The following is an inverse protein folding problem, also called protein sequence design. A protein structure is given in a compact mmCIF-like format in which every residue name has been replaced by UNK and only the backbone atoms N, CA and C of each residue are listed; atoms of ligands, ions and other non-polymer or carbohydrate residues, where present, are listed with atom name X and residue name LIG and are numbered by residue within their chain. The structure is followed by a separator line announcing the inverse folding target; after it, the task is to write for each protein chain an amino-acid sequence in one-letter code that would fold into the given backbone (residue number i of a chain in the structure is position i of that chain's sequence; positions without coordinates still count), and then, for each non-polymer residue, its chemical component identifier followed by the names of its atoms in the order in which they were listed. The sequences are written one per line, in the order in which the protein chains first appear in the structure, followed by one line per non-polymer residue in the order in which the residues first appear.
data_IF_170578579564
#
_entry.id   IF_170578579564
#
_cell.length_a   1.000
_cell.length_b   1.000
_cell.length_c   1.000
_cell.angle_alpha   90.00
_cell.angle_beta   90.00
_cell.angle_gamma   90.00
#
_symmetry.space_group_name_H-M   'P 1'
#
loop_
_entity.id
_entity.type
_entity.pdbx_description
1 polymer ?
#
# COMPACT_ATOMS: atom_id res chain seq x y z
N UNK A 1 -20.14 7.37 -4.38
CA UNK A 1 -19.15 7.64 -3.87
C UNK A 1 -18.57 9.12 -3.73
N UNK A 2 -19.06 10.19 -4.19
CA UNK A 2 -19.27 11.38 -3.39
C UNK A 2 -19.28 11.75 -2.35
N UNK A 3 -20.63 11.47 -1.68
CA UNK A 3 -20.93 11.42 -0.05
C UNK A 3 -19.99 10.96 0.43
N UNK A 4 -18.94 9.65 0.17
CA UNK A 4 -17.82 9.27 0.95
C UNK A 4 -16.62 9.69 0.87
N UNK A 5 -16.30 10.64 -0.05
CA UNK A 5 -15.20 11.52 -0.70
C UNK A 5 -15.56 13.01 0.20
N UNK A 6 -16.50 13.24 0.23
CA UNK A 6 -16.78 14.54 1.31
C UNK A 6 -16.08 14.35 2.36
N UNK A 7 -17.03 13.26 3.66
CA UNK A 7 -16.17 12.86 4.31
C UNK A 7 -15.33 12.69 4.77
N UNK A 8 -14.51 12.02 3.67
CA UNK A 8 -12.70 12.13 3.50
C UNK A 8 -12.11 13.15 3.55
N UNK A 9 -12.60 14.44 2.73
CA UNK A 9 -12.10 15.73 2.77
C UNK A 9 -12.31 16.09 3.89
N UNK A 10 -13.86 16.14 4.35
CA UNK A 10 -13.89 17.06 5.82
C UNK A 10 -12.64 16.30 6.79
N UNK A 11 -12.38 15.16 7.06
CA UNK A 11 -11.45 14.36 8.16
C UNK A 11 -9.87 15.29 7.50
N UNK A 12 -9.49 15.49 5.85
CA UNK A 12 -8.54 15.97 5.89
C UNK A 12 -8.03 16.97 6.37
N UNK A 13 -9.38 18.18 6.34
CA UNK A 13 -9.44 19.30 6.32
C UNK A 13 -9.18 19.36 8.53
N UNK A 14 -9.91 18.53 9.24
CA UNK A 14 -10.10 18.70 10.40
C UNK A 14 -8.47 18.04 11.25
N UNK A 15 -7.83 17.29 10.26
CA UNK A 15 -6.06 16.35 10.79
C UNK A 15 -5.44 17.69 10.43
N UNK A 16 -5.71 18.42 9.45
CA UNK A 16 -5.16 19.68 8.77
C UNK A 16 -5.13 20.86 9.99
N UNK A 17 -5.79 21.14 10.52
CA UNK A 17 -6.25 21.65 11.58
C UNK A 17 -6.33 21.50 13.03
N UNK A 18 -6.24 20.25 12.98
CA UNK A 18 -5.71 19.99 14.46
C UNK A 18 -4.37 19.60 14.73
N UNK A 19 -3.39 19.57 13.24
CA UNK A 19 -2.02 19.85 13.38
C UNK A 19 -1.61 20.92 13.75
N UNK A 20 -2.53 21.95 13.22
CA UNK A 20 -1.88 23.53 13.20
C UNK A 20 -2.11 23.86 14.59
N UNK A 21 -2.79 23.08 15.40
CA UNK A 21 -3.02 23.32 16.65
C UNK A 21 -1.60 23.32 17.71
N UNK A 22 -1.62 24.51 18.47
CA UNK A 22 -0.40 24.63 19.74
C UNK A 22 -0.93 23.14 20.67
N UNK A 23 -1.64 22.97 20.78
CA UNK A 23 -2.02 21.85 21.75
C UNK A 23 -1.88 20.67 21.57
N UNK A 24 -1.92 20.34 19.91
CA UNK A 24 -1.79 19.09 19.82
C UNK A 24 -0.52 19.02 19.07
N UNK A 25 0.34 20.36 19.18
CA UNK A 25 1.50 20.22 18.62
C UNK A 25 2.90 19.91 19.73
N UNK A 26 2.12 20.08 20.61
CA UNK A 26 2.89 19.57 22.79
C UNK A 26 3.00 18.10 22.36
N UNK A 27 2.10 17.54 21.67
CA UNK A 27 2.04 15.73 22.00
C UNK A 27 2.64 14.89 20.52
N UNK A 28 3.73 14.71 20.79
CA UNK A 28 4.35 14.28 19.38
C UNK A 28 4.16 13.38 19.03
N UNK A 29 3.09 12.36 20.41
CA UNK A 29 2.48 10.83 19.92
C UNK A 29 1.09 11.24 18.65
N UNK A 30 0.37 11.98 19.41
CA UNK A 30 -0.78 12.71 19.01
C UNK A 30 -0.30 13.37 17.40
N UNK A 31 0.91 14.10 17.35
CA UNK A 31 1.69 15.33 16.05
C UNK A 31 1.36 13.49 15.28
N UNK A 32 2.02 12.22 15.29
CA UNK A 32 2.81 11.05 14.98
C UNK A 32 1.19 11.14 14.53
N UNK A 33 0.18 10.11 14.75
CA UNK A 33 -0.88 9.73 14.74
C UNK A 33 -1.59 10.28 13.43
N UNK A 34 -1.90 11.28 13.97
CA UNK A 34 -2.59 12.67 12.83
C UNK A 34 -1.81 12.78 11.48
N UNK A 35 -0.33 13.04 11.36
CA UNK A 35 -0.01 12.96 10.33
C UNK A 35 -0.18 11.86 9.46
N UNK A 36 0.34 10.65 10.27
CA UNK A 36 0.43 9.86 9.42
C UNK A 36 -1.39 9.38 8.99
N UNK A 37 -2.32 9.53 9.49
CA UNK A 37 -3.90 9.64 9.14
C UNK A 37 -3.93 10.85 7.57
N UNK A 38 -3.40 11.68 7.98
CA UNK A 38 -3.39 13.09 6.83
C UNK A 38 -2.79 12.05 5.97
N UNK A 39 -1.90 11.31 5.74
CA UNK A 39 -0.93 11.69 4.69
C UNK A 39 -1.45 10.16 4.09
N UNK A 40 -2.20 9.36 4.70
CA UNK A 40 -3.06 7.86 4.33
C UNK A 40 -4.40 8.91 3.31
N UNK A 41 -4.87 9.78 3.45
CA UNK A 41 -6.26 9.81 2.99
C UNK A 41 -5.50 11.09 1.74
N UNK A 42 -4.74 12.15 2.14
CA UNK A 42 -4.28 12.84 0.88
C UNK A 42 -4.23 12.17 -0.64
N UNK A 43 -3.67 10.94 -0.79
CA UNK A 43 -3.60 10.81 -1.95
C UNK A 43 -5.59 10.51 -3.00
N UNK A 44 -6.50 10.21 -1.70
CA UNK A 44 -7.66 9.88 -1.92
C UNK A 44 -8.32 11.41 -2.39
N UNK A 45 -8.03 12.57 -1.96
CA UNK A 45 -8.28 13.99 -2.21
C UNK A 45 -7.65 14.67 -2.78
N UNK A 46 -6.51 14.20 -3.42
CA UNK A 46 -5.69 14.94 -5.06
C UNK A 46 -6.66 14.13 -5.52
N UNK A 47 -6.96 13.12 -5.73
CA UNK A 47 -7.65 12.57 -6.79
C UNK A 47 -9.41 12.94 -7.58
N UNK A 48 -9.92 13.13 -5.80
CA UNK A 48 -11.70 14.06 -5.80
C UNK A 48 -11.34 15.07 -6.38
N UNK A 49 -10.23 16.17 -5.96
CA UNK A 49 -10.29 17.17 -6.93
C UNK A 49 -10.15 16.76 -8.47
N UNK A 50 -8.70 15.92 -8.98
CA UNK A 50 -8.95 16.07 -10.05
C UNK A 50 -9.84 15.82 -10.99
N UNK A 51 -10.63 14.45 -10.59
CA UNK A 51 -11.89 14.06 -10.87
C UNK A 51 -13.08 15.30 -10.91
N UNK A 52 -13.13 15.93 -9.91
CA UNK A 52 -14.27 17.38 -10.17
C UNK A 52 -13.84 17.97 -11.42
N UNK A 53 -12.16 18.94 -11.44
CA UNK A 53 -11.85 18.98 -12.21
C UNK A 53 -11.99 19.33 -13.53
N UNK A 54 -11.94 17.46 -13.47
CA UNK A 54 -11.90 16.77 -15.24
C UNK A 54 -13.45 16.98 -15.28
N UNK A 55 -14.12 16.87 -14.22
CA UNK A 55 -15.87 16.40 -14.64
C UNK A 55 -16.49 18.05 -15.01
N UNK A 56 -16.06 18.85 -14.59
CA UNK A 56 -16.42 20.25 -14.45
C UNK A 56 -15.71 20.61 -16.19
N UNK A 57 -14.74 20.28 -16.31
CA UNK A 57 -14.03 20.65 -18.02
C UNK A 57 -14.62 19.95 -18.89
N UNK A 58 -15.36 18.56 -18.24
CA UNK A 58 -16.47 18.09 -19.60
C UNK A 58 -17.45 18.98 -19.75
N UNK A 59 -18.00 19.23 -18.45
CA UNK A 59 -19.20 19.53 -18.76
C UNK A 59 -19.63 21.27 -19.61
N UNK A 60 -18.07 22.01 -19.41
CA UNK A 60 -17.69 23.20 -19.77
C UNK A 60 -17.92 23.15 -21.21
N UNK A 61 -16.88 21.63 -22.08
CA UNK A 61 -16.61 21.47 -22.84
C UNK A 61 -18.31 21.45 -23.69
N UNK A 62 -19.08 20.25 -23.01
CA UNK A 62 -20.58 19.85 -23.70
C UNK A 62 -21.51 21.00 -23.62
N UNK A 63 -21.20 22.17 -23.35
CA UNK A 63 -21.60 23.02 -23.65
C UNK A 63 -21.69 23.65 -24.52
N UNK A 64 -20.31 24.05 -25.25
CA UNK A 64 -19.46 24.41 -26.49
C UNK A 64 -20.09 23.62 -27.76
N UNK A 65 -20.74 22.44 -27.39
CA UNK A 65 -21.23 21.60 -28.84
C UNK A 65 -22.70 22.62 -29.07
N UNK A 66 -22.76 23.24 -28.93
CA UNK A 66 -24.19 24.79 -28.80
C UNK A 66 -23.71 25.42 -30.11
N UNK A 67 -22.48 25.59 -30.11
CA UNK A 67 -21.96 26.26 -30.94
C UNK A 67 -21.61 25.79 -31.93
N UNK A 68 -21.90 25.68 -33.34
CA UNK A 68 -21.64 25.34 -34.60
C UNK A 68 -19.52 25.07 -35.25
N UNK A 69 -19.33 25.93 -34.82
CA UNK A 69 -17.87 26.46 -35.28
C UNK A 69 -17.25 25.63 -34.33
N UNK A 70 -17.41 25.39 -32.73
CA UNK A 70 -16.70 25.23 -31.66
C UNK A 70 -16.52 23.27 -31.78
N UNK A 71 -17.82 23.11 -32.14
CA UNK A 71 -18.32 21.93 -31.91
C UNK A 71 -17.53 20.60 -32.08
N UNK A 72 -16.53 20.93 -33.26
CA UNK A 72 -15.82 19.62 -33.82
C UNK A 72 -14.83 19.77 -33.15
N UNK A 73 -14.10 20.52 -32.49
CA UNK A 73 -12.87 20.55 -31.42
C UNK A 73 -13.65 20.09 -30.09
N UNK A 74 -14.63 20.98 -29.58
CA UNK A 74 -15.53 19.73 -28.27
C UNK A 74 -15.51 18.65 -28.44
N UNK A 75 -16.19 17.58 -29.51
CA UNK A 75 -16.34 16.37 -29.56
C UNK A 75 -15.15 15.80 -29.52
N UNK A 76 -13.70 16.43 -29.77
CA UNK A 76 -12.36 15.41 -30.27
C UNK A 76 -12.19 15.73 -28.38
N UNK A 77 -12.19 17.05 -27.45
CA UNK A 77 -11.66 17.03 -26.34
C UNK A 77 -12.75 16.14 -25.48
N UNK A 78 -14.15 16.38 -25.28
CA UNK A 78 -15.00 14.87 -24.87
C UNK A 78 -14.57 13.64 -24.72
N UNK A 79 -13.90 13.07 -26.01
CA UNK A 79 -13.69 11.92 -26.73
C UNK A 79 -12.40 11.30 -25.83
N UNK A 80 -11.65 12.72 -25.33
CA UNK A 80 -10.51 11.85 -24.41
C UNK A 80 -10.65 12.03 -23.20
N UNK A 81 -11.23 13.18 -22.50
CA UNK A 81 -11.93 13.34 -21.45
C UNK A 81 -12.79 12.28 -20.78
N UNK A 82 -14.10 11.95 -21.31
CA UNK A 82 -14.50 10.89 -21.03
C UNK A 82 -13.89 9.50 -20.13
N UNK A 83 -13.00 9.09 -21.21
CA UNK A 83 -12.18 7.58 -20.50
C UNK A 83 -11.49 8.29 -19.72
N UNK A 84 -10.54 9.64 -19.36
CA UNK A 84 -9.93 10.02 -18.60
C UNK A 84 -10.23 10.09 -16.93
N UNK A 85 -11.52 11.01 -17.24
CA UNK A 85 -12.85 10.64 -15.82
C UNK A 85 -12.91 9.00 -15.41
N UNK A 86 -13.27 8.31 -16.30
CA UNK A 86 -13.56 6.87 -16.21
C UNK A 86 -12.28 6.11 -15.35
N UNK A 87 -10.94 6.64 -15.74
CA UNK A 87 -9.82 5.94 -15.30
C UNK A 87 -9.71 6.28 -13.65
N UNK A 88 -9.81 7.77 -13.36
CA UNK A 88 -9.84 8.80 -12.12
C UNK A 88 -11.18 7.84 -11.75
N UNK A 89 -12.52 7.52 -11.79
CA UNK A 89 -13.54 7.08 -10.88
C UNK A 89 -12.88 5.75 -10.67
N UNK A 90 -12.33 4.73 -11.48
CA UNK A 90 -11.92 3.97 -11.09
C UNK A 90 -10.88 3.53 -10.06
N UNK A 91 -10.07 4.43 -10.34
CA UNK A 91 -9.03 4.77 -9.29
C UNK A 91 -9.09 4.81 -7.77
N UNK A 92 -10.37 6.47 -7.95
CA UNK A 92 -10.94 6.49 -6.40
C UNK A 92 -11.37 5.06 -5.89
N UNK A 93 -12.58 4.51 -6.46
CA UNK A 93 -13.34 3.15 -6.25
C UNK A 93 -12.73 2.33 -5.13
N UNK A 94 -11.33 2.09 -6.32
CA UNK A 94 -10.56 0.99 -5.27
C UNK A 94 -9.48 1.57 -4.21
N UNK A 95 -9.59 3.02 -4.17
CA UNK A 95 -9.09 3.25 -2.39
C UNK A 95 -9.88 3.76 -1.44
N UNK A 96 -11.02 3.32 -2.17
CA UNK A 96 -12.58 3.67 -1.31
C UNK A 96 -12.53 2.03 -0.59
N UNK A 97 -12.05 1.06 -1.30
CA UNK A 97 -12.37 -0.33 -0.41
C UNK A 97 -11.64 -0.32 0.69
N UNK A 98 -12.40 -0.84 1.72
CA UNK A 98 -11.49 -0.55 3.17
C UNK A 98 -10.34 -1.66 3.33
N UNK A 99 -9.37 -1.09 3.53
CA UNK A 99 -8.18 -1.48 3.63
C UNK A 99 -7.56 -2.13 5.48
N UNK A 100 -7.03 -3.41 5.65
CA UNK A 100 -6.49 -3.71 6.26
C UNK A 100 -5.79 -2.95 7.65
N UNK A 101 -5.99 -2.01 8.34
CA UNK A 101 -5.33 -1.29 9.51
C UNK A 101 -3.46 -1.79 9.62
N UNK A 102 -3.57 -2.89 9.45
CA UNK A 102 -1.92 -3.26 9.66
C UNK A 102 -0.97 -3.12 8.31
N UNK A 103 -2.09 -3.08 6.97
CA UNK A 103 -1.32 -3.41 5.88
C UNK A 103 -0.09 -2.00 5.95
N UNK A 104 -0.02 -0.91 6.65
CA UNK A 104 1.27 0.10 6.22
C UNK A 104 2.39 -0.70 7.27
N UNK A 105 2.40 -1.63 8.15
CA UNK A 105 2.85 -1.95 9.27
C UNK A 105 4.33 -2.74 9.00
N UNK A 106 5.46 -2.76 9.70
CA UNK A 106 6.30 -3.71 9.30
C UNK A 106 5.98 -4.73 9.57
N UNK A 107 7.26 -6.31 9.49
CA UNK A 107 6.70 -7.79 9.63
C UNK A 107 7.67 -8.18 10.37
N UNK A 108 7.30 -9.44 10.97
CA UNK A 108 8.13 -10.22 11.76
C UNK A 108 7.76 -11.38 11.04
N UNK A 109 8.63 -11.99 10.20
CA UNK A 109 8.64 -13.56 9.66
C UNK A 109 9.49 -14.21 10.71
N UNK A 110 8.59 -15.40 10.79
CA UNK A 110 9.32 -16.51 11.79
C UNK A 110 9.10 -17.93 10.66
N UNK A 111 10.39 -18.36 10.29
CA UNK A 111 10.64 -19.27 9.58
C UNK A 111 11.24 -20.34 10.55
N UNK A 112 10.58 -21.77 10.77
CA UNK A 112 10.70 -22.76 11.78
C UNK A 112 10.61 -23.90 10.88
N UNK A 113 11.91 -24.84 11.03
CA UNK A 113 12.09 -26.47 10.65
C UNK A 113 11.35 -26.68 10.75
N UNK A 114 9.99 -27.65 9.73
CA UNK A 114 9.22 -28.50 10.20
C UNK A 114 9.80 -30.37 10.33
N UNK A 115 8.58 -31.00 9.21
CA UNK A 115 9.54 -32.25 9.18
C UNK A 115 10.40 -32.25 8.22
N UNK A 116 11.21 -33.37 7.96
CA UNK A 116 12.50 -33.13 7.33
C UNK A 116 13.86 -33.23 7.82
N UNK A 117 14.05 -33.09 9.49
CA UNK A 117 15.01 -32.60 10.13
C UNK A 117 16.14 -31.72 9.80
N UNK A 118 17.42 -32.38 9.52
CA UNK A 118 18.53 -31.21 8.77
C UNK A 118 18.12 -30.66 7.35
N UNK A 119 17.34 -31.56 6.53
CA UNK A 119 16.82 -31.01 5.19
C UNK A 119 15.88 -29.73 5.21
N UNK A 120 15.02 -29.92 6.34
CA UNK A 120 14.23 -28.85 6.66
C UNK A 120 14.72 -27.41 7.22
N UNK A 121 15.93 -27.46 7.74
CA UNK A 121 16.85 -26.77 8.27
C UNK A 121 17.37 -25.96 7.44
N UNK A 122 17.80 -26.63 5.90
CA UNK A 122 18.60 -26.45 4.57
C UNK A 122 17.41 -25.38 3.82
N UNK A 123 15.76 -26.13 4.26
CA UNK A 123 15.23 -25.11 3.23
C UNK A 123 14.76 -23.83 4.19
N UNK A 124 14.93 -24.00 5.54
CA UNK A 124 14.43 -22.75 6.14
C UNK A 124 15.43 -21.41 5.45
N UNK A 125 16.44 -22.24 5.51
CA UNK A 125 18.05 -20.90 4.92
C UNK A 125 17.39 -20.56 3.47
N UNK A 126 16.77 -21.55 2.71
CA UNK A 126 16.65 -20.97 1.60
C UNK A 126 15.16 -20.05 1.43
N UNK A 127 14.39 -20.28 2.45
CA UNK A 127 13.21 -19.01 2.55
C UNK A 127 13.94 -17.78 2.88
N UNK A 128 14.64 -18.10 3.91
CA UNK A 128 15.47 -16.92 4.62
C UNK A 128 16.07 -15.96 3.65
N UNK A 129 17.04 -17.13 2.87
CA UNK A 129 17.32 -16.33 1.51
C UNK A 129 16.69 -15.82 0.10
N UNK A 130 15.15 -15.89 0.44
CA UNK A 130 14.44 -15.84 -0.43
C UNK A 130 13.71 -14.75 -0.44
N UNK A 131 13.13 -14.63 1.28
CA UNK A 131 12.80 -13.48 1.71
C UNK A 131 13.31 -12.37 1.78
N UNK A 132 14.87 -12.12 2.14
CA UNK A 132 15.73 -11.14 2.09
C UNK A 132 16.06 -11.01 0.72
N UNK A 133 15.79 -11.45 -0.51
CA UNK A 133 16.36 -10.92 -1.42
C UNK A 133 14.83 -10.39 -1.83
N UNK A 134 13.82 -11.07 -1.82
CA UNK A 134 12.44 -10.16 -2.06
C UNK A 134 12.22 -8.67 -1.27
N UNK A 135 12.90 -8.75 0.01
CA UNK A 135 13.24 -7.21 0.54
C UNK A 135 13.64 -6.45 -0.10
N UNK A 136 14.63 -6.42 -0.46
CA UNK A 136 15.75 -6.00 -0.97
C UNK A 136 15.62 -5.29 -2.19
N UNK A 137 14.59 -6.20 -3.23
CA UNK A 137 13.91 -5.53 -4.05
C UNK A 137 12.80 -4.60 -3.95
N UNK A 138 12.07 -4.29 -2.97
CA UNK A 138 11.31 -3.82 -2.60
C UNK A 138 11.88 -2.21 -1.96
N UNK A 139 13.23 -2.61 -1.47
CA UNK A 139 13.85 -1.42 -0.58
C UNK A 139 13.33 -1.18 0.56
N UNK A 140 13.09 -2.37 0.85
CA UNK A 140 12.90 -3.07 2.39
C UNK A 140 14.13 -3.31 3.08
N UNK A 141 14.09 -3.21 4.47
CA UNK A 141 15.34 -3.20 5.27
C UNK A 141 14.73 -4.77 5.86
N UNK A 142 15.57 -5.73 5.86
CA UNK A 142 15.82 -7.35 6.34
C UNK A 142 16.50 -7.75 7.95
N UNK A 143 16.12 -7.58 8.94
CA UNK A 143 17.21 -7.57 9.87
C UNK A 143 16.73 -8.85 11.11
N UNK A 144 17.71 -9.71 11.12
CA UNK A 144 17.46 -10.85 12.10
C UNK A 144 17.37 -10.87 13.44
N UNK A 145 15.92 -10.38 14.35
CA UNK A 145 16.26 -10.69 15.16
C UNK A 145 16.66 -11.86 16.34
N UNK A 146 16.53 -12.92 15.93
CA UNK A 146 16.89 -14.37 16.44
C UNK A 146 17.49 -15.60 15.47
N UNK A 147 17.82 -15.98 15.32
CA UNK A 147 18.22 -17.20 14.99
C UNK A 147 18.69 -18.37 15.60
N UNK A 148 18.14 -19.87 15.37
CA UNK A 148 18.88 -21.29 15.79
C UNK A 148 19.29 -21.95 14.36
N UNK A 149 21.14 -21.91 14.00
CA UNK A 149 21.53 -22.60 13.01
C UNK A 149 21.54 -23.86 13.61
N UNK A 150 21.73 -24.72 12.34
CA UNK A 150 21.93 -26.14 12.35
C UNK A 150 23.49 -26.21 12.04
N UNK A 151 24.06 -27.44 12.61
CA UNK A 151 25.82 -27.45 12.33
C UNK A 151 25.85 -27.62 10.62
N UNK A 152 24.75 -27.69 9.73
CA UNK A 152 25.18 -28.14 8.50
C UNK A 152 25.26 -27.06 7.33
N UNK A 153 24.60 -25.82 8.15
CA UNK A 153 24.31 -24.10 7.88
C UNK A 153 22.94 -23.91 7.18
N UNK A 154 22.05 -24.80 8.08
CA UNK A 154 20.42 -24.55 8.08
C UNK A 154 19.83 -23.86 9.33
N UNK A 155 18.59 -23.25 9.24
CA UNK A 155 18.12 -23.18 10.42
C UNK A 155 17.03 -24.03 11.35
N UNK A 156 16.96 -24.06 12.46
CA UNK A 156 15.88 -24.69 13.21
C UNK A 156 14.59 -23.55 13.47
N UNK A 157 15.26 -22.45 13.44
CA UNK A 157 13.88 -21.41 13.97
C UNK A 157 15.15 -20.09 13.48
N UNK A 158 14.43 -19.14 12.93
CA UNK A 158 15.04 -17.48 12.42
C UNK A 158 13.50 -16.81 12.18
N UNK A 159 14.22 -15.99 13.24
CA UNK A 159 13.15 -14.30 13.57
C UNK A 159 13.83 -13.64 12.72
N UNK A 160 12.78 -12.79 11.55
CA UNK A 160 13.66 -11.64 11.12
C UNK A 160 12.76 -10.38 11.42
N UNK A 161 13.04 -9.00 11.56
CA UNK A 161 12.06 -8.13 11.14
C UNK A 161 12.39 -7.20 9.75
N UNK A 162 11.05 -7.10 8.98
CA UNK A 162 11.02 -6.42 7.42
C UNK A 162 10.26 -5.23 7.85
N UNK A 163 11.38 -4.23 7.56
CA UNK A 163 10.96 -2.78 7.87
C UNK A 163 11.04 -2.26 6.41
N UNK A 164 9.68 -1.61 6.19
CA UNK A 164 9.45 -1.28 5.04
C UNK A 164 7.55 -1.04 4.48
N UNK A 165 7.63 -0.03 4.11
CA UNK A 165 5.98 0.61 3.56
C UNK A 165 5.08 -0.40 2.90
N UNK A 166 4.09 -1.18 3.71
CA UNK A 166 3.05 -2.18 3.48
C UNK A 166 3.90 -3.39 3.06
N UNK A 167 4.95 -3.57 4.89
CA UNK A 167 5.97 -4.81 4.27
C UNK A 167 4.76 -5.85 4.68
N UNK A 168 3.88 -5.67 6.10
CA UNK A 168 2.79 -6.58 6.09
C UNK A 168 1.93 -6.88 4.94
N UNK A 169 1.26 -5.98 4.20
CA UNK A 169 0.11 -6.04 3.29
C UNK A 169 0.93 -7.08 2.03
N UNK A 170 1.58 -7.12 2.07
CA UNK A 170 2.66 -8.37 0.67
C UNK A 170 2.75 -9.82 1.56
N UNK A 171 3.18 -9.78 2.83
CA UNK A 171 3.37 -11.04 3.46
C UNK A 171 2.85 -11.72 4.26
N UNK A 172 1.24 -10.88 4.73
CA UNK A 172 0.45 -11.64 5.54
C UNK A 172 0.03 -13.07 4.35
N UNK A 173 0.05 -13.13 3.25
CA UNK A 173 -0.67 -14.41 2.60
C UNK A 173 0.51 -15.81 2.78
N UNK A 174 2.06 -15.79 3.37
CA UNK A 174 2.92 -16.43 3.37
C UNK A 174 3.06 -17.34 4.61
N UNK A 175 2.04 -16.76 5.45
CA UNK A 175 1.77 -17.44 6.51
C UNK A 175 1.17 -18.99 6.09
N UNK A 176 1.94 -20.34 6.83
CA UNK A 176 1.17 -21.30 6.68
C UNK A 176 2.61 -22.53 6.44
N UNK A 177 2.26 -23.84 6.31
CA UNK A 177 3.27 -24.74 5.79
C UNK A 177 3.75 -24.36 4.49
N UNK A 178 5.33 -24.50 4.15
CA UNK A 178 5.72 -24.52 3.02
C UNK A 178 6.59 -25.80 2.95
N UNK A 179 5.78 -26.84 1.48
CA UNK A 179 6.43 -28.07 1.46
C UNK A 179 7.57 -28.01 0.64
N UNK A 180 8.50 -28.65 0.07
CA UNK A 180 9.70 -28.84 -0.59
C UNK A 180 9.70 -30.78 -0.97
N UNK A 181 9.69 -30.88 -2.10
CA UNK A 181 10.00 -31.93 -2.81
C UNK A 181 11.59 -31.49 -3.58
N UNK A 182 12.52 -32.44 -3.43
CA UNK A 182 13.88 -32.32 -4.12
C UNK A 182 14.76 -33.41 -3.59
N UNK A 183 15.57 -33.67 -4.31
CA UNK A 183 16.80 -34.79 -3.48
C UNK A 183 17.19 -34.22 -2.15
N UNK A 184 17.36 -34.74 -1.37
CA UNK A 184 18.31 -34.27 0.07
C UNK A 184 19.67 -34.13 -0.07
N UNK A 185 20.37 -32.70 0.54
CA UNK A 185 21.86 -33.17 0.48
C UNK A 185 22.05 -33.42 1.45
N UNK A 186 21.27 -34.09 2.53
CA UNK A 186 22.18 -34.93 3.38
C UNK A 186 21.91 -36.30 3.78
#
# INVERSE_FOLDING_TARGET
MLKKLSGIEARFEELSQLLADPEVASDYTRVSEYAQERARIEPIVLLASQYRESTQTLKETEALLADPEMRSMAEAEIAALRPAIEKLEQRIRRMLLPTDPRDERNVIVEIRAGAGGDEAGLFAADLYRMYTRYAENRRWRAEIISSNASGIGGYKELIMEIKGKRAYSHLKYESGVHRVQRVPET
#
